data_IF_244799849707
#
_entry.id   IF_244799849707
#
_cell.length_a   1.000
_cell.length_b   1.000
_cell.length_c   1.000
_cell.angle_alpha   90.00
_cell.angle_beta   90.00
_cell.angle_gamma   90.00
#
_symmetry.space_group_name_H-M   'P 1'
#
loop_
_entity.id
_entity.type
_entity.pdbx_description
1 polymer ?
#
# COMPACT_ATOMS: atom_id res chain seq x y z
N UNK A 1 -1.36 58.09 26.03
CA UNK A 1 -1.81 56.91 25.65
C UNK A 1 -3.27 56.59 25.09
N UNK A 2 -3.64 55.10 25.07
CA UNK A 2 -3.82 54.68 23.44
C UNK A 2 -3.19 54.45 22.70
N UNK A 3 -2.65 53.35 22.36
CA UNK A 3 -2.54 52.06 21.50
C UNK A 3 -1.31 51.31 21.52
N UNK A 4 -1.49 50.20 22.03
CA UNK A 4 -0.72 48.79 21.84
C UNK A 4 -1.83 47.71 22.31
N UNK A 5 -3.03 47.49 22.48
CA UNK A 5 -3.69 46.12 22.45
C UNK A 5 -4.73 45.52 20.89
N UNK A 6 -3.90 45.23 20.01
CA UNK A 6 -4.32 44.36 19.12
C UNK A 6 -3.26 43.37 18.40
N UNK A 7 -4.17 42.40 18.69
CA UNK A 7 -3.33 40.83 18.03
C UNK A 7 -2.54 40.11 18.63
N UNK A 8 -3.36 39.52 19.79
CA UNK A 8 -3.14 38.28 20.35
C UNK A 8 -4.58 36.63 19.74
N UNK A 9 -4.05 36.74 19.00
CA UNK A 9 -5.25 35.05 18.38
C UNK A 9 -4.44 34.34 18.92
N UNK A 10 -5.33 34.02 20.05
CA UNK A 10 -5.11 32.49 20.65
C UNK A 10 -6.13 31.10 19.74
N UNK A 11 -5.39 30.92 19.27
CA UNK A 11 -5.85 29.26 18.92
C UNK A 11 -6.24 28.64 19.79
N UNK A 12 -6.91 27.95 20.37
CA UNK A 12 -7.27 26.65 20.90
C UNK A 12 -7.76 25.37 20.54
N UNK A 13 -6.46 24.64 20.28
CA UNK A 13 -6.23 23.50 19.92
C UNK A 13 -6.68 22.63 21.29
N UNK A 14 -7.71 21.75 21.61
CA UNK A 14 -8.04 20.81 22.36
C UNK A 14 -7.07 19.52 22.92
N UNK A 15 -6.26 19.42 24.00
CA UNK A 15 -5.42 18.31 23.89
C UNK A 15 -3.98 18.06 24.33
N UNK A 16 -4.17 18.06 25.57
CA UNK A 16 -2.85 17.75 26.58
C UNK A 16 -1.70 19.16 27.09
N UNK A 17 -1.98 19.31 28.36
CA UNK A 17 -0.59 19.89 28.93
C UNK A 17 -0.29 20.69 28.64
N UNK A 18 -0.29 21.97 29.14
CA UNK A 18 0.48 23.09 28.71
C UNK A 18 1.87 23.23 30.28
N UNK A 19 2.63 23.15 29.45
CA UNK A 19 4.05 23.40 30.36
C UNK A 19 4.12 24.68 29.80
N UNK A 20 4.19 25.70 30.84
CA UNK A 20 4.38 27.02 30.55
C UNK A 20 5.89 27.74 30.80
N UNK A 21 6.42 27.64 30.21
CA UNK A 21 8.03 28.14 30.17
C UNK A 21 8.00 30.14 30.41
N UNK A 22 7.48 30.30 31.70
CA UNK A 22 8.50 32.10 31.67
C UNK A 22 9.50 32.09 31.59
N UNK A 23 9.57 32.68 30.13
CA UNK A 23 10.73 33.37 29.49
C UNK A 23 11.24 35.12 30.28
N UNK A 24 11.64 35.16 31.07
CA UNK A 24 11.13 36.75 31.90
C UNK A 24 12.80 37.04 30.98
N UNK A 25 12.32 38.28 30.06
CA UNK A 25 13.41 39.29 29.06
C UNK A 25 13.46 40.27 30.02
N UNK A 26 14.52 40.75 30.51
CA UNK A 26 15.15 41.64 31.29
C UNK A 26 15.75 42.49 30.16
N UNK A 27 14.83 44.10 30.34
CA UNK A 27 15.40 45.07 29.49
C UNK A 27 16.51 45.72 30.01
N UNK A 28 17.75 45.81 29.75
CA UNK A 28 18.93 46.73 30.06
C UNK A 28 18.54 48.11 30.17
N UNK A 29 18.68 48.52 31.70
CA UNK A 29 19.69 50.30 31.52
C UNK A 29 20.37 49.98 32.77
N UNK A 30 21.56 50.84 32.10
CA UNK A 30 22.72 50.71 33.01
C UNK A 30 22.95 51.71 34.27
N UNK A 31 23.44 51.72 35.60
CA UNK A 31 23.91 52.36 36.24
C UNK A 31 24.57 51.29 37.44
N UNK A 32 25.91 52.22 37.21
CA UNK A 32 27.12 51.66 37.97
C UNK A 32 27.17 51.10 39.38
N UNK A 33 28.12 50.19 39.69
CA UNK A 33 29.32 50.19 41.09
C UNK A 33 28.94 49.44 41.97
N UNK A 34 29.26 47.42 41.99
CA UNK A 34 29.33 47.48 43.23
C UNK A 34 30.04 45.69 43.29
N UNK A 35 30.98 45.17 42.32
CA UNK A 35 31.51 44.26 42.39
C UNK A 35 32.11 44.07 43.34
N UNK A 36 31.28 43.17 44.21
CA UNK A 36 32.16 42.28 44.96
C UNK A 36 31.42 40.58 45.65
N UNK A 37 30.53 41.01 46.19
CA UNK A 37 29.36 40.37 46.79
C UNK A 37 28.60 39.31 46.54
N UNK A 38 28.61 38.84 45.20
CA UNK A 38 27.87 38.34 44.59
C UNK A 38 27.70 36.61 44.12
N UNK A 39 29.35 36.46 44.31
CA UNK A 39 29.90 35.04 44.10
C UNK A 39 29.94 33.84 44.91
N UNK A 40 28.81 33.97 45.31
CA UNK A 40 28.93 32.87 46.95
C UNK A 40 27.52 32.11 46.57
N UNK A 41 26.77 32.31 46.11
CA UNK A 41 25.17 31.88 46.31
C UNK A 41 24.37 31.27 45.19
N UNK A 42 25.22 31.24 43.88
CA UNK A 42 24.73 30.70 42.90
C UNK A 42 24.88 29.08 42.66
N UNK A 43 26.27 28.52 43.61
CA UNK A 43 26.62 26.94 43.31
C UNK A 43 25.85 26.09 43.77
N UNK A 44 24.69 26.37 44.54
CA UNK A 44 24.06 25.48 45.15
C UNK A 44 22.42 25.51 44.76
N UNK A 45 22.00 25.97 43.79
CA UNK A 45 21.00 25.84 43.02
C UNK A 45 20.75 25.46 41.66
N UNK A 46 21.97 24.88 41.28
CA UNK A 46 22.20 24.04 40.05
C UNK A 46 22.28 22.36 40.21
N UNK A 47 22.44 21.88 41.26
CA UNK A 47 22.49 20.45 41.44
C UNK A 47 21.28 19.54 41.88
N UNK A 48 19.94 20.18 41.88
CA UNK A 48 18.88 19.18 41.97
C UNK A 48 17.96 19.08 40.81
N UNK A 49 18.23 19.59 40.05
CA UNK A 49 17.10 19.32 39.08
C UNK A 49 17.93 18.34 37.76
N UNK A 50 19.21 17.59 37.92
CA UNK A 50 19.63 16.11 37.63
C UNK A 50 19.09 14.95 37.50
N UNK A 51 18.16 14.90 38.45
CA UNK A 51 17.39 13.64 39.32
C UNK A 51 16.27 12.93 39.19
N UNK A 52 15.38 13.48 38.15
CA UNK A 52 14.10 12.80 37.80
C UNK A 52 13.40 12.85 36.09
N UNK A 53 14.37 12.16 35.85
CA UNK A 53 14.36 11.59 34.58
C UNK A 53 13.45 10.01 34.83
N UNK A 54 12.22 10.38 35.62
CA UNK A 54 11.23 9.22 35.87
C UNK A 54 10.97 8.85 34.51
N UNK A 55 11.34 7.77 34.12
CA UNK A 55 10.62 7.01 32.81
C UNK A 55 8.99 7.11 33.22
N UNK A 56 8.70 8.11 32.33
CA UNK A 56 7.36 7.74 32.13
C UNK A 56 7.04 6.20 30.91
N UNK A 57 6.92 5.35 32.09
CA UNK A 57 6.28 4.21 31.22
C UNK A 57 5.39 4.66 30.33
N UNK A 58 5.01 4.57 28.75
CA UNK A 58 4.16 5.02 28.20
C UNK A 58 3.30 4.02 28.68
N UNK A 59 1.98 4.34 29.70
CA UNK A 59 1.15 3.37 29.49
C UNK A 59 0.63 3.31 28.39
N UNK A 60 0.74 1.97 27.96
CA UNK A 60 0.25 1.42 25.96
C UNK A 60 -1.30 1.55 26.54
N UNK A 61 -2.08 3.01 25.69
CA UNK A 61 -3.49 2.69 25.62
C UNK A 61 -3.96 1.08 25.58
N UNK A 62 -5.02 1.14 26.38
CA UNK A 62 -5.36 -1.02 26.52
C UNK A 62 -5.59 -1.10 24.92
N UNK A 63 -4.92 -1.94 25.10
CA UNK A 63 -4.80 -2.46 23.07
C UNK A 63 -6.21 -3.18 22.79
N UNK A 64 -7.25 -2.80 22.01
CA UNK A 64 -8.35 -3.39 21.54
C UNK A 64 -8.11 -4.63 21.70
N UNK A 65 -9.28 -5.50 22.18
CA UNK A 65 -9.45 -7.11 22.04
C UNK A 65 -8.87 -7.58 21.06
N UNK A 66 -8.19 -8.35 21.11
CA UNK A 66 -7.85 -9.01 19.58
C UNK A 66 -8.75 -9.72 18.94
N UNK A 67 -9.58 -10.18 17.72
CA UNK A 67 -10.29 -10.61 17.51
C UNK A 67 -9.88 -12.15 17.18
N UNK A 68 -10.98 -13.01 17.40
CA UNK A 68 -10.88 -14.22 18.06
C UNK A 68 -11.22 -15.24 17.09
N UNK A 69 -12.61 -14.88 16.76
CA UNK A 69 -12.96 -15.47 15.09
C UNK A 69 -13.25 -14.27 14.11
N UNK A 70 -12.13 -14.62 13.13
CA UNK A 70 -12.39 -13.79 12.08
C UNK A 70 -12.71 -14.26 10.76
N UNK A 71 -13.62 -14.11 9.99
CA UNK A 71 -14.26 -14.30 8.72
C UNK A 71 -13.74 -13.60 7.50
N UNK A 72 -13.25 -13.56 6.86
CA UNK A 72 -12.99 -12.84 5.22
C UNK A 72 -14.16 -13.07 4.06
N UNK A 73 -14.62 -12.23 4.01
CA UNK A 73 -15.72 -12.36 2.59
C UNK A 73 -15.15 -11.72 1.10
N UNK A 74 -13.97 -11.35 1.32
CA UNK A 74 -13.06 -11.20 0.10
C UNK A 74 -11.86 -11.82 -0.01
N UNK A 75 -11.37 -12.14 -1.59
CA UNK A 75 -10.02 -12.49 -1.82
C UNK A 75 -9.11 -11.84 -1.30
N UNK A 76 -9.15 -10.39 -1.66
CA UNK A 76 -7.71 -9.48 -1.13
C UNK A 76 -7.86 -9.15 0.47
N UNK A 77 -9.22 -9.12 1.13
CA UNK A 77 -8.62 -9.55 2.49
C UNK A 77 -8.02 -10.81 2.94
N UNK A 78 -8.70 -12.17 2.29
CA UNK A 78 -8.10 -12.95 2.92
C UNK A 78 -6.38 -13.29 2.90
N UNK A 79 -5.84 -12.62 1.57
CA UNK A 79 -4.41 -12.46 1.81
C UNK A 79 -3.84 -11.81 2.84
N UNK A 80 -4.45 -10.65 3.19
CA UNK A 80 -3.87 -9.65 4.48
C UNK A 80 -4.42 -10.86 6.09
N UNK A 81 -5.50 -11.63 5.89
CA UNK A 81 -5.42 -12.55 6.63
C UNK A 81 -4.86 -13.16 7.36
N UNK A 82 -4.28 -14.24 6.06
CA UNK A 82 -3.52 -15.49 6.25
C UNK A 82 -2.04 -15.08 6.32
N UNK A 83 -1.59 -13.76 6.02
CA UNK A 83 -0.42 -12.89 6.19
C UNK A 83 -0.42 -12.76 7.48
N UNK A 84 -0.90 -12.06 8.20
CA UNK A 84 -1.18 -11.39 9.33
C UNK A 84 -1.57 -12.31 10.81
N UNK A 85 -3.06 -12.30 10.43
CA UNK A 85 -3.42 -13.56 11.81
C UNK A 85 -2.83 -14.73 11.96
N UNK A 86 -2.86 -15.38 13.48
CA UNK A 86 -2.49 -16.60 13.27
C UNK A 86 -3.85 -17.58 13.29
N UNK A 87 -3.25 -19.03 12.70
CA UNK A 87 -4.50 -19.75 11.43
C UNK A 87 -5.52 -20.21 12.86
N UNK A 88 -5.31 -20.53 14.00
CA UNK A 88 -6.24 -20.71 15.01
C UNK A 88 -7.45 -19.61 15.18
N UNK A 89 -7.46 -18.52 14.73
CA UNK A 89 -8.16 -17.11 14.29
C UNK A 89 -8.89 -17.10 13.57
N UNK A 90 -8.38 -17.45 12.45
CA UNK A 90 -8.92 -17.78 11.12
C UNK A 90 -10.48 -18.69 10.97
N UNK A 91 -11.41 -18.73 10.77
CA UNK A 91 -12.67 -19.44 11.39
C UNK A 91 -13.05 -19.55 9.65
N UNK A 92 -12.94 -18.92 8.37
CA UNK A 92 -13.34 -18.93 7.21
C UNK A 92 -12.53 -17.96 6.29
N UNK A 93 -12.30 -18.51 5.13
CA UNK A 93 -11.54 -17.64 3.95
C UNK A 93 -12.41 -17.93 2.55
N UNK A 94 -12.45 -17.06 1.44
CA UNK A 94 -13.27 -17.17 0.55
C UNK A 94 -12.70 -18.38 -0.19
N UNK A 95 -13.76 -18.55 -0.96
CA UNK A 95 -13.32 -20.34 -2.01
C UNK A 95 -12.26 -19.52 -3.50
N UNK A 96 -12.52 -18.45 -3.46
CA UNK A 96 -11.59 -17.84 -4.61
C UNK A 96 -10.14 -17.62 -4.32
N UNK A 97 -9.91 -17.83 -2.91
CA UNK A 97 -8.16 -17.80 -2.03
C UNK A 97 -7.95 -19.15 -2.28
N UNK A 98 -8.63 -20.38 -2.69
CA UNK A 98 -7.93 -21.59 -2.50
C UNK A 98 -7.25 -22.16 -3.66
N UNK A 99 -7.76 -21.33 -4.76
CA UNK A 99 -7.41 -21.16 -6.17
C UNK A 99 -6.07 -20.59 -6.44
N UNK A 100 -5.31 -21.18 -7.03
CA UNK A 100 -3.46 -20.91 -7.03
C UNK A 100 -3.59 -20.07 -8.09
N UNK A 101 -4.71 -20.05 -8.89
CA UNK A 101 -4.54 -18.92 -10.22
C UNK A 101 -4.59 -17.67 -9.80
N UNK A 102 -6.31 -17.53 -9.04
CA UNK A 102 -6.41 -16.33 -8.38
C UNK A 102 -5.17 -15.66 -7.24
N UNK A 103 -4.71 -16.63 -6.69
CA UNK A 103 -4.46 -15.94 -4.93
C UNK A 103 -3.05 -16.59 -4.82
N UNK A 104 -2.20 -15.93 -4.12
CA UNK A 104 -0.85 -15.70 -4.08
C UNK A 104 -0.46 -16.99 -2.54
N UNK A 105 -1.75 -16.76 -1.43
CA UNK A 105 -1.71 -17.75 -1.01
C UNK A 105 -2.56 -18.93 -0.44
N UNK A 106 -2.89 -19.34 -1.78
CA UNK A 106 -3.91 -20.72 -2.21
C UNK A 106 -3.29 -21.98 -1.10
N UNK A 107 -2.10 -22.15 -0.77
CA UNK A 107 -2.17 -23.32 0.08
C UNK A 107 -2.27 -23.48 1.07
N UNK A 108 -1.67 -22.03 2.28
CA UNK A 108 -1.83 -21.45 3.00
C UNK A 108 -4.22 -21.78 3.96
N UNK A 109 -4.33 -20.96 2.52
CA UNK A 109 -6.44 -20.55 2.66
C UNK A 109 -6.69 -22.33 2.35
N UNK A 110 -6.43 -23.32 2.09
CA UNK A 110 -6.80 -24.84 1.98
C UNK A 110 -7.14 -25.23 3.59
N UNK A 111 -6.34 -24.73 4.29
CA UNK A 111 -5.90 -24.83 5.63
C UNK A 111 -7.51 -24.54 5.86
N UNK A 112 -8.02 -23.67 5.57
CA UNK A 112 -9.45 -23.18 6.29
C UNK A 112 -10.44 -23.42 5.66
N UNK A 113 -11.91 -23.17 6.83
CA UNK A 113 -13.37 -23.54 5.70
C UNK A 113 -13.34 -22.74 4.51
N UNK A 114 -13.87 -22.79 3.39
CA UNK A 114 -14.27 -21.89 2.74
C UNK A 114 -15.99 -21.16 2.54
N UNK A 115 -16.07 -20.28 2.08
CA UNK A 115 -17.32 -19.69 2.32
C UNK A 115 -17.13 -18.91 0.59
N UNK A 116 -18.86 -18.00 0.47
CA UNK A 116 -18.84 -17.48 -1.00
C UNK A 116 -19.32 -16.44 -0.75
N UNK A 117 -19.51 -15.63 0.86
CA UNK A 117 -19.52 -14.61 0.86
C UNK A 117 -20.97 -14.07 1.23
N UNK A 118 -21.67 -15.03 1.13
CA UNK A 118 -22.66 -15.47 2.12
C UNK A 118 -23.06 -14.96 3.16
N UNK A 119 -24.01 -14.16 3.79
CA UNK A 119 -24.52 -13.78 5.02
C UNK A 119 -24.85 -14.97 5.77
N UNK A 120 -25.46 -15.96 5.66
CA UNK A 120 -26.17 -17.38 6.31
C UNK A 120 -24.22 -17.88 6.87
N UNK A 121 -24.05 -18.17 5.69
CA UNK A 121 -22.76 -19.05 5.87
C UNK A 121 -21.89 -18.44 6.73
N UNK A 122 -21.29 -16.59 6.63
CA UNK A 122 -20.65 -16.18 7.52
C UNK A 122 -21.28 -16.18 9.13
N UNK A 123 -22.27 -16.11 9.30
CA UNK A 123 -23.50 -16.18 10.59
C UNK A 123 -23.21 -17.55 11.56
N UNK A 124 -22.67 -18.74 10.56
CA UNK A 124 -22.62 -20.33 11.10
C UNK A 124 -21.45 -20.03 11.91
N UNK A 125 -20.36 -19.10 11.13
CA UNK A 125 -18.94 -19.12 11.93
C UNK A 125 -19.00 -18.39 13.08
N UNK A 126 -19.64 -17.64 13.99
CA UNK A 126 -20.21 -16.79 14.65
C UNK A 126 -18.88 -15.77 15.21
N UNK A 127 -18.72 -15.37 13.63
CA UNK A 127 -17.40 -14.28 13.98
C UNK A 127 -17.51 -13.17 14.82
N UNK A 128 -16.07 -12.74 15.15
CA UNK A 128 -16.64 -11.50 16.62
C UNK A 128 -15.79 -10.52 15.31
N UNK A 129 -15.23 -11.08 14.08
CA UNK A 129 -14.58 -9.54 12.97
C UNK A 129 -14.87 -10.41 11.87
N UNK A 130 -15.63 -9.61 10.91
CA UNK A 130 -15.64 -10.19 9.43
C UNK A 130 -15.02 -9.23 8.89
N UNK A 131 -14.12 -9.28 7.85
CA UNK A 131 -13.12 -8.29 6.92
C UNK A 131 -14.00 -8.32 4.93
N UNK A 132 -14.32 -7.07 4.91
CA UNK A 132 -14.44 -7.19 3.31
C UNK A 132 -13.93 -5.88 2.54
N UNK A 133 -14.07 -6.53 1.43
CA UNK A 133 -13.33 -5.50 0.56
C UNK A 133 -14.58 -4.53 -0.30
N UNK A 134 -13.73 -3.53 -0.89
CA UNK A 134 -15.06 -2.78 -1.43
C UNK A 134 -16.19 -3.48 -2.77
N UNK A 135 -15.19 -4.33 -2.97
CA UNK A 135 -16.22 -5.33 -4.54
C UNK A 135 -17.01 -6.39 -3.63
N UNK A 136 -17.12 -6.61 -2.48
CA UNK A 136 -17.95 -7.34 -1.58
C UNK A 136 -19.41 -7.04 -1.64
N UNK A 137 -20.06 -8.24 -1.80
CA UNK A 137 -21.67 -7.72 -2.00
C UNK A 137 -22.62 -7.02 -1.07
N UNK A 138 -22.66 -5.91 -1.21
CA UNK A 138 -23.39 -4.93 -0.80
C UNK A 138 -24.30 -5.43 0.11
N UNK A 139 -25.29 -6.16 -0.67
CA UNK A 139 -26.31 -6.93 0.38
C UNK A 139 -26.13 -7.61 1.40
N UNK A 140 -24.73 -8.61 1.16
CA UNK A 140 -24.32 -9.37 1.90
C UNK A 140 -23.54 -8.59 3.41
N UNK A 141 -23.05 -7.81 3.05
CA UNK A 141 -22.44 -6.76 4.35
C UNK A 141 -22.95 -6.08 4.88
N UNK A 142 -24.27 -5.53 4.19
CA UNK A 142 -25.25 -4.66 4.90
C UNK A 142 -26.63 -5.80 6.05
N UNK A 143 -26.54 -7.24 5.45
CA UNK A 143 -27.20 -7.65 6.07
C UNK A 143 -26.69 -8.58 7.27
N UNK A 144 -24.91 -8.77 7.51
CA UNK A 144 -24.32 -8.55 8.54
C UNK A 144 -24.36 -7.64 9.35
N UNK A 145 -24.04 -6.47 9.24
CA UNK A 145 -24.31 -5.26 10.02
C UNK A 145 -25.43 -5.03 10.59
N UNK A 146 -26.77 -5.41 10.27
CA UNK A 146 -27.96 -5.44 10.59
C UNK A 146 -28.16 -6.48 11.75
N UNK A 147 -27.38 -7.39 11.49
CA UNK A 147 -27.61 -8.77 13.26
C UNK A 147 -26.56 -8.29 13.76
N UNK A 148 -25.81 -6.99 13.51
CA UNK A 148 -24.72 -6.78 14.59
C UNK A 148 -23.13 -7.03 14.88
N UNK A 149 -23.60 -8.09 13.71
CA UNK A 149 -21.73 -8.28 13.61
C UNK A 149 -20.76 -7.03 13.22
N UNK A 150 -19.41 -6.99 13.51
CA UNK A 150 -18.73 -5.96 13.47
C UNK A 150 -18.18 -6.43 11.78
N UNK A 151 -18.25 -5.44 10.98
CA UNK A 151 -18.08 -5.71 9.34
C UNK A 151 -17.19 -4.28 9.00
N UNK A 152 -15.61 -4.93 8.80
CA UNK A 152 -14.55 -4.04 8.33
C UNK A 152 -14.24 -4.22 7.28
N UNK A 153 -14.63 -2.71 6.55
CA UNK A 153 -14.26 -2.28 5.00
C UNK A 153 -12.90 -2.36 4.89
N UNK A 154 -12.05 -2.95 4.24
CA UNK A 154 -11.09 -2.41 3.68
C UNK A 154 -11.25 -2.17 1.52
N UNK A 155 -10.33 -0.73 2.07
CA UNK A 155 -9.93 -0.40 0.50
C UNK A 155 -9.08 -0.92 -0.22
N UNK A 156 -9.73 -0.76 -1.69
CA UNK A 156 -8.19 -0.98 -2.45
C UNK A 156 -7.41 0.20 -2.52
N UNK A 157 -5.84 0.03 -2.57
CA UNK A 157 -5.16 0.69 -2.91
C UNK A 157 -4.72 1.01 -3.82
N UNK A 158 -4.27 2.36 -4.51
CA UNK A 158 -4.19 3.00 -5.67
C UNK A 158 -2.64 3.13 -5.53
N UNK A 159 -2.27 3.48 -5.03
CA UNK A 159 -0.53 3.34 -5.07
C UNK A 159 0.54 2.44 -3.70
N UNK A 160 1.86 2.20 -3.89
CA UNK A 160 2.47 1.51 -3.16
C UNK A 160 2.29 2.37 -1.58
N UNK A 161 2.03 3.41 -1.37
CA UNK A 161 1.87 4.13 -0.04
C UNK A 161 0.78 3.78 0.40
N UNK A 162 -0.68 3.91 -0.56
CA UNK A 162 -2.03 2.91 0.40
C UNK A 162 -2.41 1.72 0.40
N UNK A 163 -0.77 0.87 -0.10
CA UNK A 163 -0.55 -0.72 0.22
C UNK A 163 -0.04 -0.39 2.08
N UNK A 164 0.99 0.34 2.17
CA UNK A 164 1.02 0.17 3.29
C UNK A 164 -0.45 0.75 4.29
N UNK A 165 -0.71 1.47 3.70
CA UNK A 165 -1.85 2.16 4.71
C UNK A 165 -3.10 1.03 5.10
N UNK A 166 -3.13 0.12 4.00
CA UNK A 166 -4.30 -0.70 3.76
C UNK A 166 -3.43 -2.05 4.97
N UNK A 167 -1.69 -2.65 4.33
CA UNK A 167 -1.35 -3.40 5.61
C UNK A 167 -1.88 -3.21 6.64
N UNK A 168 -1.50 -1.84 7.51
CA UNK A 168 -1.17 -1.03 8.74
C UNK A 168 -2.64 -1.48 9.38
N UNK A 169 -3.79 -0.97 8.56
CA UNK A 169 -5.06 -0.77 8.94
C UNK A 169 -5.61 -2.63 8.88
N UNK A 170 -5.33 -3.25 8.39
CA UNK A 170 -5.60 -4.50 8.29
C UNK A 170 -4.98 -5.16 9.73
N UNK A 171 -3.76 -4.88 10.28
CA UNK A 171 -2.93 -5.08 10.91
C UNK A 171 -3.19 -4.82 12.35
N UNK A 172 -4.30 -3.36 12.58
CA UNK A 172 -4.57 -2.75 13.80
C UNK A 172 -5.83 -3.64 13.98
N UNK A 173 -6.69 -4.05 12.84
CA UNK A 173 -8.65 -4.51 13.35
C UNK A 173 -7.56 -5.82 13.55
N UNK A 174 -6.74 -6.57 12.97
CA UNK A 174 -6.05 -7.65 13.74
C UNK A 174 -5.68 -7.77 15.31
N UNK A 175 -5.37 -6.66 15.40
CA UNK A 175 -4.09 -7.06 16.67
C UNK A 175 -2.85 -6.98 16.45
N UNK A 176 -2.67 -7.48 14.93
CA UNK A 176 -1.30 -7.81 14.51
C UNK A 176 0.18 -6.37 13.89
N UNK A 177 -0.11 -5.28 14.62
CA UNK A 177 0.96 -4.40 14.23
C UNK A 177 1.83 -4.18 14.02
N UNK A 178 2.49 -4.91 15.24
CA UNK A 178 4.17 -5.69 14.56
C UNK A 178 4.31 -6.27 13.04
N UNK A 179 3.41 -7.37 13.31
CA UNK A 179 3.62 -8.18 12.07
C UNK A 179 2.87 -7.40 10.82
N UNK A 180 2.45 -6.27 10.57
CA UNK A 180 2.00 -5.73 9.48
C UNK A 180 3.30 -4.59 9.27
N UNK A 181 3.83 -4.37 10.50
CA UNK A 181 5.41 -3.22 10.22
C UNK A 181 6.55 -4.19 9.65
N UNK A 182 6.39 -5.27 9.87
CA UNK A 182 7.47 -6.44 9.74
C UNK A 182 7.09 -6.93 8.02
N UNK A 183 6.06 -6.66 7.84
CA UNK A 183 5.82 -6.52 6.51
C UNK A 183 5.90 -5.72 5.22
N UNK A 184 5.63 -4.53 5.66
CA UNK A 184 6.05 -3.29 5.13
C UNK A 184 8.05 -2.77 5.02
N UNK A 185 8.27 -3.35 6.30
CA UNK A 185 9.84 -2.95 6.06
C UNK A 185 10.38 -4.15 5.37
N UNK A 186 9.92 -5.28 5.16
CA UNK A 186 10.15 -6.43 3.95
C UNK A 186 9.96 -5.85 2.22
N UNK A 187 8.87 -5.24 2.49
CA UNK A 187 8.49 -4.63 0.87
C UNK A 187 9.53 -3.87 1.10
N UNK A 188 10.00 -2.62 1.74
CA UNK A 188 10.45 -1.64 1.25
C UNK A 188 11.90 -2.24 1.15
N UNK A 189 12.62 -2.67 1.52
CA UNK A 189 13.61 -3.47 1.96
C UNK A 189 13.81 -3.80 0.12
N UNK A 190 13.09 -4.75 0.45
CA UNK A 190 13.34 -5.35 -1.41
C UNK A 190 13.23 -4.03 -2.89
N UNK A 191 12.11 -3.65 -2.17
CA UNK A 191 12.44 -2.18 -3.23
C UNK A 191 13.09 -1.36 -3.67
N UNK A 192 13.85 -1.20 -2.72
CA UNK A 192 15.27 -0.41 -1.90
C UNK A 192 16.13 -1.48 -2.89
N UNK A 193 16.38 -2.42 -3.04
CA UNK A 193 17.28 -3.50 -3.36
C UNK A 193 17.23 -3.75 -5.07
N UNK A 194 16.12 -2.65 -5.55
CA UNK A 194 16.05 -2.72 -7.03
C UNK A 194 16.74 -1.75 -7.81
N UNK A 195 17.93 -2.04 -8.73
CA UNK A 195 18.81 -1.58 -9.46
C UNK A 195 17.71 -0.71 -10.46
N UNK A 196 17.36 0.19 -10.72
CA UNK A 196 16.68 0.70 -11.71
C UNK A 196 18.29 1.76 -11.88
N UNK A 197 18.90 1.26 -13.31
CA UNK A 197 20.13 1.80 -13.82
C UNK A 197 19.81 3.66 -13.91
N UNK A 198 20.12 4.15 -13.17
CA UNK A 198 20.03 5.77 -13.28
C UNK A 198 20.41 6.16 -14.74
N UNK A 199 19.74 6.94 -15.37
CA UNK A 199 20.04 7.24 -16.86
C UNK A 199 20.02 6.67 -17.84
N UNK A 200 19.00 6.70 -18.78
CA UNK A 200 18.58 5.95 -20.18
C UNK A 200 17.20 6.38 -20.44
N UNK A 201 16.68 6.18 -21.66
CA UNK A 201 15.21 6.08 -22.19
C UNK A 201 14.61 4.82 -21.19
N UNK A 202 13.17 5.32 -20.56
CA UNK A 202 12.87 4.44 -19.78
C UNK A 202 11.77 3.71 -20.73
N UNK A 203 12.05 2.42 -20.76
CA UNK A 203 10.68 1.72 -21.70
C UNK A 203 9.02 1.82 -21.38
N UNK A 204 8.15 2.20 -22.72
CA UNK A 204 7.24 2.37 -22.32
C UNK A 204 6.15 1.10 -22.71
N UNK A 205 5.85 0.97 -21.88
CA UNK A 205 5.05 -0.59 -21.41
C UNK A 205 3.34 -0.06 -21.44
N UNK A 206 2.53 -1.22 -21.62
CA UNK A 206 1.17 -1.02 -21.73
C UNK A 206 0.50 -2.59 -21.02
N UNK A 207 -0.03 -2.40 -20.23
CA UNK A 207 -1.14 -4.04 -19.74
C UNK A 207 -2.14 -3.62 -20.37
N UNK A 208 -2.32 -5.32 -21.37
CA UNK A 208 -3.59 -5.54 -21.54
C UNK A 208 -4.22 -6.48 -21.33
N UNK A 209 -5.62 -6.46 -20.92
CA UNK A 209 -6.18 -7.30 -20.44
C UNK A 209 -7.41 -7.39 -21.20
N UNK A 210 -8.49 -8.23 -21.23
CA UNK A 210 -9.54 -8.69 -22.10
C UNK A 210 -9.93 -7.56 -22.38
N UNK A 211 -11.25 -7.68 -23.39
CA UNK A 211 -11.65 -6.47 -24.45
C UNK A 211 -10.98 -5.33 -24.41
N UNK A 212 -9.49 -4.96 -24.39
CA UNK A 212 -8.78 -4.23 -24.63
C UNK A 212 -8.72 -2.78 -23.10
N UNK A 213 -8.80 -3.86 -22.40
CA UNK A 213 -8.90 -2.86 -21.47
C UNK A 213 -7.43 -2.49 -20.43
N UNK A 214 -6.67 -1.99 -20.13
CA UNK A 214 -5.80 -1.55 -19.13
C UNK A 214 -5.93 -0.28 -17.82
N UNK A 215 -4.62 -0.44 -17.28
CA UNK A 215 -4.60 0.01 -15.81
C UNK A 215 -3.54 2.04 -16.39
N UNK A 216 -4.43 2.32 -16.21
CA UNK A 216 -3.19 4.05 -16.60
C UNK A 216 -3.22 4.97 -15.09
N UNK A 217 -2.80 5.80 -15.47
CA UNK A 217 -2.85 6.83 -14.09
C UNK A 217 -3.43 6.84 -13.02
N UNK A 218 -2.73 6.66 -12.12
CA UNK A 218 -4.06 6.82 -10.52
C UNK A 218 -4.39 5.19 -10.26
N UNK A 219 -3.70 4.25 -11.08
CA UNK A 219 -4.22 3.31 -10.43
C UNK A 219 -2.60 2.22 -9.82
N UNK A 220 -2.96 1.52 -8.69
CA UNK A 220 -1.59 0.48 -8.34
C UNK A 220 -0.57 0.11 -9.53
N UNK A 221 -1.47 -0.01 -10.30
CA UNK A 221 -0.83 -0.91 -11.88
C UNK A 221 0.15 0.33 -12.28
N UNK A 222 -0.06 1.59 -12.20
CA UNK A 222 1.02 2.86 -12.54
C UNK A 222 2.27 2.85 -11.69
N UNK A 223 1.89 2.45 -10.58
CA UNK A 223 2.61 2.60 -9.64
C UNK A 223 4.13 1.35 -9.80
N UNK A 224 3.13 0.08 -10.32
CA UNK A 224 4.38 -1.38 -10.47
C UNK A 224 4.79 -0.58 -11.45
N UNK A 225 4.59 -0.17 -12.58
CA UNK A 225 5.09 -0.61 -14.04
C UNK A 225 6.00 1.15 -13.84
N UNK A 226 5.98 1.95 -12.81
CA UNK A 226 6.90 2.85 -12.74
C UNK A 226 7.72 2.27 -11.55
N UNK A 227 7.75 2.12 -10.85
CA UNK A 227 8.81 1.23 -9.72
C UNK A 227 9.78 0.23 -10.43
N UNK A 228 9.40 0.14 -11.45
CA UNK A 228 9.74 -1.42 -12.32
C UNK A 228 10.77 -0.83 -13.10
N UNK A 229 11.05 0.77 -13.49
CA UNK A 229 11.86 1.47 -13.85
C UNK A 229 10.88 1.64 -15.64
N UNK A 230 9.64 1.34 -16.37
CA UNK A 230 9.21 1.22 -17.12
C UNK A 230 7.91 2.70 -17.25
N UNK A 231 7.83 3.14 -18.51
CA UNK A 231 6.68 4.17 -18.38
C UNK A 231 5.50 3.95 -18.37
N UNK A 232 4.48 3.71 -18.14
CA UNK A 232 2.93 3.40 -18.81
C UNK A 232 2.47 4.20 -19.21
N UNK A 233 2.07 3.58 -20.72
CA UNK A 233 1.81 4.39 -22.02
C UNK A 233 0.86 4.60 -21.77
N UNK A 234 -0.30 4.09 -21.44
CA UNK A 234 -1.97 4.34 -21.37
C UNK A 234 -1.51 5.93 -20.10
N UNK A 235 -0.69 5.87 -18.85
CA UNK A 235 -0.37 6.71 -18.28
C UNK A 235 -0.52 8.58 -19.34
N UNK A 236 0.68 7.98 -19.43
CA UNK A 236 1.55 8.73 -20.88
C UNK A 236 0.02 9.14 -22.36
N UNK A 237 -0.68 8.99 -22.67
CA UNK A 237 -1.56 9.01 -23.54
C UNK A 237 -2.67 9.68 -22.95
N UNK A 238 -2.72 10.02 -21.41
CA UNK A 238 -3.76 10.59 -20.47
C UNK A 238 -4.53 9.59 -20.14
N UNK A 239 -4.74 8.77 -20.53
CA UNK A 239 -6.10 7.93 -19.49
C UNK A 239 -5.51 7.93 -18.03
N UNK A 240 -6.72 7.71 -17.36
CA UNK A 240 -7.06 7.41 -15.85
C UNK A 240 -7.56 6.09 -15.57
N UNK A 241 -6.90 5.61 -14.29
CA UNK A 241 -7.35 4.65 -13.85
C UNK A 241 -7.84 3.38 -14.64
N UNK A 242 -9.00 3.42 -15.00
CA UNK A 242 -9.03 1.84 -15.62
C UNK A 242 -9.70 2.36 -17.06
N UNK A 243 -9.04 1.83 -18.30
CA UNK A 243 -9.27 2.27 -19.57
C UNK A 243 -9.65 1.65 -20.80
N UNK A 244 -10.26 1.60 -21.82
CA UNK A 244 -10.22 0.71 -22.80
C UNK A 244 -9.40 1.50 -23.75
N UNK A 245 -8.02 0.75 -24.82
CA UNK A 245 -7.41 0.87 -25.20
C UNK A 245 -7.06 0.33 -26.67
N UNK A 246 -7.51 0.72 -28.02
CA UNK A 246 -7.56 0.41 -28.91
C UNK A 246 -5.80 -0.33 -29.43
N UNK A 247 -5.97 -1.89 -29.77
CA UNK A 247 -4.82 -2.67 -30.16
C UNK A 247 -3.56 -1.88 -30.89
N UNK A 248 -4.57 -1.34 -32.29
CA UNK A 248 -4.08 -0.05 -33.18
C UNK A 248 -3.37 0.55 -32.24
N UNK A 249 -3.68 1.36 -31.10
CA UNK A 249 -3.02 2.55 -29.95
C UNK A 249 -1.26 2.02 -29.91
N UNK A 250 -1.16 0.56 -29.84
CA UNK A 250 0.26 -0.54 -29.21
C UNK A 250 1.56 0.31 -30.36
N UNK A 251 1.08 0.11 -31.92
CA UNK A 251 1.79 0.15 -33.08
C UNK A 251 2.02 1.87 -33.18
N UNK A 252 0.58 2.52 -33.15
CA UNK A 252 0.93 3.92 -33.55
C UNK A 252 1.96 5.07 -32.59
N UNK A 253 1.64 4.30 -31.25
CA UNK A 253 2.16 5.10 -30.25
C UNK A 253 3.60 4.53 -29.95
N UNK A 254 3.90 3.37 -30.24
CA UNK A 254 5.34 2.84 -29.95
C UNK A 254 5.53 2.11 -28.58
N UNK A 255 4.82 0.91 -28.55
CA UNK A 255 5.37 0.56 -27.19
C UNK A 255 6.36 -0.46 -27.14
N UNK A 256 6.92 -0.18 -26.22
CA UNK A 256 8.31 -1.26 -26.72
C UNK A 256 7.99 -2.80 -25.57
N UNK A 257 6.89 -2.57 -24.38
CA UNK A 257 6.92 -3.93 -23.56
C UNK A 257 5.05 -3.84 -23.66
N UNK A 258 4.40 -4.92 -24.30
CA UNK A 258 2.86 -5.26 -24.00
C UNK A 258 3.35 -6.35 -22.41
N UNK A 259 2.31 -6.44 -21.50
CA UNK A 259 2.39 -7.07 -20.28
C UNK A 259 0.92 -7.27 -19.97
N UNK A 260 1.20 -8.68 -20.13
CA UNK A 260 -0.35 -9.96 -20.04
C UNK A 260 -0.62 -10.68 -19.17
N UNK A 261 -2.18 -10.72 -18.78
CA UNK A 261 -1.78 -11.49 -17.86
C UNK A 261 -1.74 -13.14 -18.41
N UNK A 262 -1.02 -13.45 -17.23
CA UNK A 262 -0.14 -15.16 -17.83
C UNK A 262 0.15 -16.08 -16.27
N UNK A 263 0.39 -16.72 -15.92
CA UNK A 263 0.53 -17.37 -15.00
C UNK A 263 0.70 -19.23 -15.12
N UNK A 264 1.02 -20.21 -14.07
CA UNK A 264 0.88 -21.23 -14.59
C UNK A 264 -0.40 -21.44 -14.27
N UNK A 265 -1.52 -21.92 -15.08
CA UNK A 265 -2.81 -22.52 -15.41
C UNK A 265 -4.17 -21.03 -15.45
N UNK A 266 -2.96 -20.00 -15.63
CA UNK A 266 -3.94 -18.83 -16.84
C UNK A 266 -4.10 -19.85 -17.96
N UNK A 267 -5.81 -19.83 -18.64
CA UNK A 267 -6.09 -20.66 -19.88
C UNK A 267 -5.47 -20.07 -21.10
N UNK A 268 -5.12 -20.90 -21.87
CA UNK A 268 -4.81 -20.42 -23.63
C UNK A 268 -5.57 -19.41 -24.16
N UNK A 269 -6.66 -18.85 -23.42
CA UNK A 269 -7.78 -17.84 -23.92
C UNK A 269 -7.39 -17.14 -24.41
N UNK A 270 -6.85 -15.85 -23.57
CA UNK A 270 -6.97 -14.29 -23.98
C UNK A 270 -5.42 -14.04 -23.98
N UNK A 271 -4.59 -14.11 -23.76
CA UNK A 271 -3.33 -14.22 -23.84
C UNK A 271 -2.82 -14.77 -25.61
N UNK A 272 -3.25 -15.53 -25.69
CA UNK A 272 -3.34 -16.06 -26.79
C UNK A 272 -3.86 -15.57 -28.39
N UNK A 273 -5.35 -15.06 -27.60
CA UNK A 273 -5.71 -14.39 -28.95
C UNK A 273 -5.04 -12.95 -29.03
N UNK A 274 -4.72 -12.32 -27.93
CA UNK A 274 -4.18 -10.94 -28.33
C UNK A 274 -2.74 -11.05 -29.07
N UNK A 275 -2.02 -12.41 -28.73
CA UNK A 275 -1.13 -12.44 -29.27
C UNK A 275 -0.94 -13.19 -31.42
N UNK A 276 -2.43 -13.53 -31.60
CA UNK A 276 -2.95 -13.81 -32.24
C UNK A 276 -2.83 -12.79 -33.16
N UNK A 277 -3.52 -11.63 -32.82
CA UNK A 277 -3.97 -10.52 -33.39
C UNK A 277 -3.07 -10.04 -34.76
N UNK A 278 -3.11 -9.86 -35.70
CA UNK A 278 -2.85 -9.02 -36.53
C UNK A 278 -1.63 -8.02 -36.26
N UNK A 279 -1.80 -7.46 -35.71
CA UNK A 279 -1.25 -5.55 -35.02
C UNK A 279 -0.10 -6.23 -34.32
N UNK A 280 -0.50 -7.09 -33.01
CA UNK A 280 0.75 -7.68 -32.53
C UNK A 280 1.77 -8.11 -33.28
N UNK A 281 1.49 -9.77 -34.28
CA UNK A 281 2.00 -9.79 -35.00
C UNK A 281 3.13 -9.37 -35.84
N UNK A 282 2.57 -8.00 -36.36
CA UNK A 282 3.32 -7.12 -37.30
C UNK A 282 4.72 -6.18 -36.04
N UNK A 283 4.23 -6.37 -34.65
CA UNK A 283 4.88 -5.93 -33.88
C UNK A 283 6.04 -7.00 -33.27
N UNK A 284 6.11 -8.08 -33.44
CA UNK A 284 7.14 -9.20 -33.67
C UNK A 284 8.41 -8.97 -33.83
N UNK A 285 9.10 -9.24 -32.75
CA UNK A 285 10.78 -8.73 -32.69
C UNK A 285 10.89 -7.04 -32.48
N UNK A 286 10.04 -6.33 -32.31
CA UNK A 286 10.44 -5.05 -31.46
C UNK A 286 9.42 -4.89 -30.23
N UNK A 287 8.56 -5.67 -30.04
CA UNK A 287 7.75 -5.43 -28.65
C UNK A 287 8.05 -6.66 -27.75
N UNK A 288 8.53 -6.17 -26.80
CA UNK A 288 9.08 -7.20 -25.92
C UNK A 288 7.44 -7.75 -24.72
N UNK A 289 7.09 -9.14 -24.69
CA UNK A 289 6.24 -9.52 -24.33
C UNK A 289 6.33 -10.00 -22.97
N UNK A 290 5.66 -9.98 -22.19
CA UNK A 290 5.80 -9.87 -20.46
C UNK A 290 4.64 -10.52 -20.21
N UNK A 291 4.53 -12.03 -19.74
CA UNK A 291 3.19 -12.42 -18.95
C UNK A 291 3.58 -12.42 -17.37
N UNK A 292 2.75 -11.61 -16.83
CA UNK A 292 2.97 -11.56 -15.28
C UNK A 292 1.38 -11.77 -14.98
N UNK A 293 1.59 -13.04 -13.62
CA UNK A 293 0.16 -13.31 -13.29
C UNK A 293 -0.33 -11.96 -12.73
N UNK A 294 -1.66 -11.88 -13.01
CA UNK A 294 -2.57 -11.23 -12.54
C UNK A 294 -2.68 -10.94 -10.97
N UNK A 295 -2.95 -11.97 -10.16
CA UNK A 295 -2.73 -12.09 -8.76
C UNK A 295 -1.73 -11.49 -8.02
N UNK A 296 -0.60 -11.23 -8.64
CA UNK A 296 0.05 -10.21 -7.71
C UNK A 296 0.12 -8.72 -7.61
N UNK A 297 -0.83 -8.19 -8.66
CA UNK A 297 -1.31 -6.75 -8.24
C UNK A 297 -2.93 -6.78 -8.21
N UNK A 298 -3.34 -7.89 -8.42
CA UNK A 298 -5.13 -7.66 -8.22
C UNK A 298 -5.43 -7.21 -6.75
N UNK A 299 -5.42 -8.31 -5.81
CA UNK A 299 -5.20 -7.47 -4.58
C UNK A 299 -3.67 -6.73 -4.02
N UNK A 300 -3.96 -5.69 -3.29
CA UNK A 300 -2.79 -4.68 -3.16
C UNK A 300 -2.31 -5.34 -1.95
N UNK A 301 -1.53 -6.52 -2.24
CA UNK A 301 -0.68 -7.27 -0.74
C UNK A 301 0.51 -6.85 -1.22
N UNK A 302 1.48 -7.12 -0.36
CA UNK A 302 3.25 -7.68 -0.52
C UNK A 302 2.88 -8.47 -1.62
N UNK A 303 2.37 -8.95 -2.18
CA UNK A 303 2.73 -9.75 -3.39
C UNK A 303 2.75 -8.58 -4.10
N UNK A 304 2.85 -7.52 -4.91
CA UNK A 304 2.77 -6.28 -5.51
C UNK A 304 4.45 -6.21 -5.83
N UNK A 305 5.40 -6.77 -5.02
CA UNK A 305 7.08 -6.56 -5.13
C UNK A 305 7.16 -7.79 -5.70
N UNK A 306 6.73 -8.73 -6.01
CA UNK A 306 7.12 -10.05 -6.60
C UNK A 306 6.88 -9.19 -7.98
N UNK A 307 5.43 -8.50 -8.62
CA UNK A 307 5.08 -8.24 -9.66
C UNK A 307 6.26 -7.20 -10.22
N UNK A 308 6.79 -6.49 -9.30
CA UNK A 308 7.53 -5.32 -9.79
C UNK A 308 8.95 -5.79 -9.91
N UNK A 309 9.20 -6.85 -9.54
CA UNK A 309 11.05 -7.46 -9.49
C UNK A 309 10.85 -8.27 -10.60
N UNK A 310 9.96 -9.33 -10.85
CA UNK A 310 9.78 -9.66 -11.82
C UNK A 310 9.60 -8.80 -13.18
N UNK A 311 8.77 -8.31 -13.33
CA UNK A 311 8.79 -7.05 -14.57
C UNK A 311 10.40 -6.28 -14.78
N UNK A 312 10.72 -5.73 -13.50
CA UNK A 312 12.28 -5.28 -13.97
C UNK A 312 13.04 -6.43 -14.57
N UNK A 313 12.99 -7.46 -13.92
CA UNK A 313 14.16 -8.54 -14.37
C UNK A 313 13.60 -8.60 -15.77
N UNK A 314 12.46 -8.74 -16.04
CA UNK A 314 12.10 -8.83 -17.56
C UNK A 314 12.43 -7.95 -18.71
N UNK A 315 13.00 -6.50 -18.23
CA UNK A 315 12.99 -5.61 -19.42
C UNK A 315 14.17 -5.38 -18.81
N UNK A 316 15.13 -6.15 -18.23
CA UNK A 316 16.84 -5.00 -17.57
C UNK A 316 17.79 -4.77 -18.99
N UNK A 317 17.17 -5.52 -20.12
CA UNK A 317 18.37 -5.31 -20.72
C UNK A 317 17.52 -4.25 -22.13
N UNK A 318 16.08 -3.27 -21.64
CA UNK A 318 15.92 -2.63 -22.78
C UNK A 318 15.93 -1.70 -22.01
N UNK A 319 16.23 -1.15 -21.30
CA UNK A 319 17.03 0.01 -20.60
C UNK A 319 18.35 0.29 -20.89
N UNK A 320 19.20 -0.59 -21.61
CA UNK A 320 20.61 -0.48 -21.70
C UNK A 320 20.98 -0.18 -23.16
N UNK A 321 19.99 -0.28 -23.83
CA UNK A 321 19.99 -0.72 -25.28
C UNK A 321 19.94 1.25 -25.51
N UNK A 322 21.01 2.21 -26.39
CA UNK A 322 20.34 3.10 -26.83
C UNK A 322 19.18 2.79 -28.28
N UNK A 323 17.93 3.60 -28.25
CA UNK A 323 17.13 3.53 -29.36
C UNK A 323 17.91 2.73 -30.56
N UNK A 324 17.90 1.58 -30.99
CA UNK A 324 17.94 1.29 -32.71
C UNK A 324 17.79 2.15 -33.95
N UNK A 325 18.96 2.78 -34.07
CA UNK A 325 18.78 3.41 -35.69
C UNK A 325 18.02 2.26 -36.20
N UNK A 326 16.50 2.77 -36.91
CA UNK A 326 16.47 2.18 -38.10
C UNK A 326 17.43 1.91 -39.02
N UNK A 327 17.07 0.56 -38.57
CA UNK A 327 18.30 -0.28 -40.20
C UNK A 327 17.03 0.94 -41.90
N UNK A 328 18.30 0.90 -42.43
CA UNK A 328 17.85 1.85 -43.77
C UNK A 328 17.92 0.68 -44.40
#
# INVERSE_FOLDING_TARGET
MSHLLEHFRVSLNRGNDLLICFVAFFSREPASTSLRNALGTIALAGAVCLGASAARSQERAPEAPRPKRIVSVNMCTDELLLRLAEKERIASVTWLSQDPRNANMADEAKGHPANHGLAEEVLSYRPDLVLAGVYTSRASVAMLRRVGLNVADIAVPRSLAEVRDTIRRAAQLLGETARGEALIVDMDRRLGSLAVAPGGRKPRAIVLRPNGFTAAKGSLVDDVISKAGLVNLAAELGYVNYAQVPLETLVLEGADVLIIDGGPGSGPALASEVLQHPVVKKLAGRLRVVSLPSRLWTCAGPAVVDAIEQLAAATRDLRVSPPGRPAS
#
